data_IF_080468481922
#
_entry.id   IF_080468481922
#
_cell.length_a   1.000
_cell.length_b   1.000
_cell.length_c   1.000
_cell.angle_alpha   90.00
_cell.angle_beta   90.00
_cell.angle_gamma   90.00
#
_symmetry.space_group_name_H-M   'P 1'
#
loop_
_entity.id
_entity.type
_entity.pdbx_description
1 polymer ?
#
# COMPACT_ATOMS: atom_id res chain seq x y z
N UNK A 1 -30.55 -10.77 9.10
CA UNK A 1 -30.15 -10.04 10.24
C UNK A 1 -28.31 -10.30 9.93
N UNK A 2 -27.68 -8.47 10.23
CA UNK A 2 -26.09 -8.76 9.73
C UNK A 2 -25.70 -8.94 11.54
N UNK A 3 -24.20 -10.08 11.23
CA UNK A 3 -23.53 -9.97 12.30
C UNK A 3 -22.21 -10.26 11.59
N UNK A 4 -21.02 -10.01 12.54
CA UNK A 4 -19.94 -9.85 12.52
C UNK A 4 -19.69 -11.14 12.23
N UNK A 5 -18.75 -11.65 11.24
CA UNK A 5 -18.29 -13.24 10.33
C UNK A 5 -17.54 -13.74 11.85
N UNK A 6 -16.26 -12.51 12.74
CA UNK A 6 -15.68 -13.37 13.50
C UNK A 6 -16.52 -13.45 14.97
N UNK A 7 -17.22 -12.93 15.34
CA UNK A 7 -17.68 -12.93 16.34
C UNK A 7 -18.95 -13.32 17.12
N UNK A 8 -20.14 -13.15 15.76
CA UNK A 8 -21.62 -12.68 16.00
C UNK A 8 -21.91 -11.69 16.50
N UNK A 9 -20.99 -10.51 16.80
CA UNK A 9 -21.75 -9.31 17.25
C UNK A 9 -22.27 -8.69 16.11
N UNK A 10 -23.80 -7.87 15.90
CA UNK A 10 -24.48 -7.16 15.51
C UNK A 10 -24.13 -5.40 15.42
N UNK A 11 -23.74 -5.12 16.52
CA UNK A 11 -23.16 -3.70 16.50
C UNK A 11 -21.88 -2.89 15.90
N UNK A 12 -21.93 -2.18 15.58
CA UNK A 12 -20.89 -1.11 14.57
C UNK A 12 -19.96 -1.98 13.97
N UNK A 13 -20.56 -2.43 12.83
CA UNK A 13 -20.23 -3.46 11.59
C UNK A 13 -19.69 -2.16 10.79
N UNK A 14 -18.70 -2.96 10.15
CA UNK A 14 -17.66 -2.43 8.91
C UNK A 14 -17.38 -3.49 7.72
N UNK A 15 -17.93 -2.88 6.70
CA UNK A 15 -17.36 -3.70 5.45
C UNK A 15 -15.94 -4.17 5.73
N UNK A 16 -15.07 -4.96 5.12
CA UNK A 16 -13.77 -5.46 5.54
C UNK A 16 -13.24 -6.17 3.90
N UNK A 17 -12.38 -6.20 3.40
CA UNK A 17 -11.99 -6.21 2.03
C UNK A 17 -11.12 -7.72 2.32
N UNK A 18 -11.19 -8.64 2.44
CA UNK A 18 -10.42 -10.03 2.50
C UNK A 18 -8.79 -9.56 2.11
N UNK A 19 -9.04 -9.56 0.33
CA UNK A 19 -7.22 -8.87 -0.31
C UNK A 19 -7.90 -7.52 -0.27
N UNK A 20 -6.56 -6.92 0.24
CA UNK A 20 -6.97 -5.63 0.37
C UNK A 20 -6.62 -4.99 -0.84
N UNK A 21 -7.08 -3.69 -0.98
CA UNK A 21 -7.41 -3.13 -2.24
C UNK A 21 -6.10 -2.65 -2.68
N UNK A 22 -4.80 -2.32 -2.18
CA UNK A 22 -3.47 -2.41 -2.75
C UNK A 22 -3.42 -3.18 -3.44
N UNK A 23 -3.44 -4.41 -3.20
CA UNK A 23 -3.25 -5.99 -4.32
C UNK A 23 -4.06 -6.28 -5.34
N UNK A 24 -5.60 -5.78 -4.59
CA UNK A 24 -6.67 -6.05 -5.69
C UNK A 24 -6.24 -5.46 -6.92
N UNK A 25 -6.71 -4.47 -7.07
CA UNK A 25 -6.04 -3.51 -8.27
C UNK A 25 -5.79 -3.59 -9.42
N UNK A 26 -4.32 -4.39 -9.07
CA UNK A 26 -3.48 -4.81 -9.78
C UNK A 26 -3.79 -6.52 -10.51
N UNK A 27 -4.56 -7.41 -9.48
CA UNK A 27 -4.57 -8.11 -10.13
C UNK A 27 -5.46 -8.32 -11.70
N UNK A 28 -5.82 -9.61 -12.49
CA UNK A 28 -5.84 -9.71 -13.75
C UNK A 28 -7.86 -9.58 -13.53
N UNK A 29 -8.40 -9.35 -14.62
CA UNK A 29 -9.68 -8.87 -14.58
C UNK A 29 -10.63 -10.48 -14.07
N UNK A 30 -10.33 -11.11 -14.47
CA UNK A 30 -10.26 -12.83 -14.03
C UNK A 30 -10.62 -13.39 -12.54
N UNK A 31 -9.98 -12.82 -12.00
CA UNK A 31 -9.18 -12.89 -10.81
C UNK A 31 -10.26 -12.08 -9.70
N UNK A 32 -10.21 -10.74 -10.34
CA UNK A 32 -10.71 -9.23 -9.21
C UNK A 32 -12.39 -9.43 -9.81
N UNK A 33 -12.57 -9.48 -10.89
CA UNK A 33 -14.34 -9.13 -11.45
C UNK A 33 -15.68 -9.60 -10.64
N UNK A 34 -15.40 -10.46 -9.43
CA UNK A 34 -16.19 -10.98 -8.52
C UNK A 34 -15.94 -10.08 -6.91
N UNK A 35 -15.62 -8.95 -6.86
CA UNK A 35 -14.96 -8.45 -5.56
C UNK A 35 -15.86 -8.22 -4.57
N UNK A 36 -17.34 -8.09 -4.57
CA UNK A 36 -18.24 -8.46 -4.09
C UNK A 36 -18.24 -9.41 -3.28
N UNK A 37 -18.19 -10.65 -3.44
CA UNK A 37 -17.49 -11.82 -2.65
C UNK A 37 -16.92 -11.70 -1.36
N UNK A 38 -16.17 -10.61 -1.64
CA UNK A 38 -14.71 -11.05 -0.84
C UNK A 38 -14.70 -9.28 0.50
N UNK A 39 -16.01 -8.87 0.29
CA UNK A 39 -16.62 -8.20 1.44
C UNK A 39 -17.06 -9.13 2.70
N UNK A 40 -16.76 -8.63 3.81
CA UNK A 40 -17.21 -9.04 4.91
C UNK A 40 -17.41 -8.06 5.90
N UNK A 41 -18.53 -8.76 6.95
CA UNK A 41 -19.67 -7.53 7.81
C UNK A 41 -18.40 -7.97 9.04
N UNK A 42 -17.49 -6.86 9.39
CA UNK A 42 -16.81 -7.11 10.77
C UNK A 42 -17.43 -5.92 12.02
N UNK A 43 -17.34 -6.39 13.01
CA UNK A 43 -17.25 -5.35 13.99
C UNK A 43 -16.03 -4.71 14.26
N UNK A 44 -16.12 -3.28 14.54
CA UNK A 44 -14.93 -2.46 14.93
C UNK A 44 -13.64 -3.21 15.68
N UNK A 45 -13.94 -3.80 16.50
CA UNK A 45 -12.94 -4.92 17.66
C UNK A 45 -12.44 -5.68 16.66
N UNK A 46 -12.90 -6.55 16.57
CA UNK A 46 -12.41 -7.53 15.08
C UNK A 46 -11.96 -7.41 13.89
N UNK A 47 -12.07 -6.06 13.69
CA UNK A 47 -11.39 -5.32 12.00
C UNK A 47 -10.48 -5.14 12.92
N UNK A 48 -10.45 -3.95 13.72
CA UNK A 48 -8.90 -3.49 14.31
C UNK A 48 -7.64 -4.86 14.99
N UNK A 49 -8.33 -5.46 15.57
CA UNK A 49 -7.28 -6.90 15.56
C UNK A 49 -6.88 -7.36 14.29
N UNK A 50 -7.76 -7.58 13.07
CA UNK A 50 -7.45 -8.15 12.33
C UNK A 50 -6.32 -7.01 11.42
N UNK A 51 -6.22 -5.80 11.28
CA UNK A 51 -5.74 -4.95 10.43
C UNK A 51 -4.40 -5.20 11.31
N UNK A 52 -4.34 -5.12 12.58
CA UNK A 52 -2.81 -5.76 12.92
C UNK A 52 -2.11 -7.02 13.13
N UNK A 53 -2.43 -8.04 12.41
CA UNK A 53 -2.21 -9.12 12.10
C UNK A 53 -1.85 -8.95 10.28
N UNK A 54 -2.98 -8.22 10.12
CA UNK A 54 -2.70 -7.68 8.58
C UNK A 54 -1.41 -7.09 8.15
N UNK A 55 -0.57 -6.06 9.22
CA UNK A 55 -0.04 -5.40 8.95
C UNK A 55 0.96 -5.72 8.64
N UNK A 56 1.38 -6.68 10.01
CA UNK A 56 2.43 -7.78 10.34
C UNK A 56 2.60 -8.43 8.64
N UNK A 57 1.50 -9.45 8.25
CA UNK A 57 2.06 -10.09 6.86
C UNK A 57 2.34 -9.25 5.98
N UNK A 58 1.85 -8.30 5.71
CA UNK A 58 1.68 -7.17 4.86
C UNK A 58 4.46 -7.31 5.32
N UNK A 59 4.20 -6.61 6.30
CA UNK A 59 5.26 -6.63 6.24
C UNK A 59 6.54 -7.67 5.74
N UNK A 60 5.84 -9.15 6.35
CA UNK A 60 6.44 -10.40 6.01
C UNK A 60 6.37 -10.59 4.05
N UNK A 61 5.37 -10.03 3.48
CA UNK A 61 5.40 -9.79 2.24
C UNK A 61 6.19 -9.01 1.42
N UNK A 62 6.14 -8.05 1.91
CA UNK A 62 7.65 -6.56 1.92
C UNK A 62 8.67 -7.23 1.83
N UNK A 63 9.30 -8.07 3.03
CA UNK A 63 10.59 -8.58 2.96
C UNK A 63 10.54 -9.87 2.03
N UNK A 64 9.67 -10.95 1.98
CA UNK A 64 9.72 -11.97 0.67
C UNK A 64 9.89 -11.54 -0.11
N UNK A 65 9.61 -10.54 -0.55
CA UNK A 65 9.62 -9.83 -2.46
C UNK A 65 10.74 -8.81 -2.54
N UNK A 66 11.53 -8.46 -1.30
CA UNK A 66 12.67 -7.38 -1.02
C UNK A 66 12.10 -5.78 -1.03
N UNK A 67 10.65 -5.64 -1.49
CA UNK A 67 10.35 -4.51 -1.58
C UNK A 67 9.81 -3.82 -0.70
N UNK A 68 9.66 -2.39 -0.96
CA UNK A 68 8.96 -1.46 0.48
C UNK A 68 7.23 -1.86 0.61
N UNK A 69 6.74 -1.18 1.19
CA UNK A 69 5.30 -1.39 1.54
C UNK A 69 4.58 0.11 0.68
N UNK A 70 5.61 0.71 0.78
CA UNK A 70 4.96 2.40 0.06
C UNK A 70 5.52 2.43 -1.07
N UNK A 71 6.59 1.41 -2.06
CA UNK A 71 6.48 1.44 -2.99
C UNK A 71 7.73 2.40 -3.61
N UNK A 72 8.41 1.75 -4.52
CA UNK A 72 10.16 2.25 -4.34
C UNK A 72 10.01 3.92 -5.83
N UNK A 73 11.27 4.01 -5.95
CA UNK A 73 11.37 5.49 -5.99
C UNK A 73 10.71 6.69 -6.40
N UNK A 74 10.63 7.01 -4.85
CA UNK A 74 10.42 8.37 -4.00
C UNK A 74 11.37 8.99 -3.93
N UNK A 75 11.01 10.49 -3.85
CA UNK A 75 12.07 11.60 -4.01
C UNK A 75 11.57 11.98 -2.36
N UNK A 76 12.21 11.67 -1.47
CA UNK A 76 11.67 12.67 -0.14
C UNK A 76 11.33 14.33 0.20
N UNK A 77 10.68 14.92 0.27
CA UNK A 77 10.75 16.54 0.15
C UNK A 77 11.64 16.86 1.43
N UNK A 78 12.71 17.31 1.71
CA UNK A 78 13.24 17.67 2.33
C UNK A 78 12.59 19.15 3.56
N UNK A 79 12.47 20.07 2.46
CA UNK A 79 11.83 20.90 3.36
C UNK A 79 10.51 20.71 3.82
N UNK A 80 9.81 19.67 3.22
CA UNK A 80 8.17 19.75 3.34
C UNK A 80 8.24 18.73 4.91
N UNK A 81 9.10 17.92 5.03
CA UNK A 81 9.47 17.02 6.09
C UNK A 81 10.41 18.46 7.30
N UNK A 82 10.95 18.88 7.14
CA UNK A 82 11.56 20.17 7.97
C UNK A 82 10.26 21.05 8.62
N UNK A 83 9.78 21.48 7.65
CA UNK A 83 8.15 22.27 7.91
C UNK A 83 7.23 21.37 8.41
N UNK A 84 6.42 20.30 8.20
CA UNK A 84 5.78 19.62 8.68
C UNK A 84 6.41 19.07 9.93
N UNK A 85 7.41 19.10 10.50
CA UNK A 85 8.13 18.29 11.70
C UNK A 85 8.29 19.72 12.68
N UNK A 86 8.41 20.89 12.32
CA UNK A 86 8.07 22.04 13.02
C UNK A 86 7.06 22.26 13.28
N UNK A 87 5.79 22.58 12.45
CA UNK A 87 4.73 22.30 12.98
C UNK A 87 3.95 21.78 13.61
N UNK A 88 4.44 20.65 13.72
CA UNK A 88 3.11 19.54 14.26
C UNK A 88 4.28 19.28 16.03
N UNK A 89 5.50 19.89 15.97
CA UNK A 89 6.22 20.31 17.49
C UNK A 89 5.53 21.49 17.99
N UNK A 90 4.88 22.53 17.12
CA UNK A 90 4.61 24.03 17.70
C UNK A 90 2.89 23.50 17.95
N UNK A 91 2.37 22.52 17.33
CA UNK A 91 1.12 21.96 17.16
C UNK A 91 0.74 21.45 18.53
N UNK A 92 1.87 20.26 18.60
CA UNK A 92 2.16 19.68 20.29
C UNK A 92 1.79 20.94 21.61
N UNK A 93 2.91 22.02 21.66
CA UNK A 93 2.88 22.83 22.71
C UNK A 93 1.50 23.44 23.22
N UNK A 94 1.26 23.95 21.44
CA UNK A 94 -0.08 25.02 21.68
C UNK A 94 -1.10 24.21 22.13
N UNK A 95 -1.56 22.52 22.10
CA UNK A 95 -2.34 21.77 22.39
C UNK A 95 -1.62 21.66 23.67
N UNK A 96 -1.19 21.55 24.48
CA UNK A 96 -0.26 21.78 25.60
C UNK A 96 -0.72 22.88 26.56
N UNK A 97 -0.97 24.09 25.56
CA UNK A 97 -1.31 25.78 26.13
C UNK A 97 -2.56 25.90 26.26
N UNK A 98 -3.50 25.06 25.30
CA UNK A 98 -4.68 25.58 24.82
C UNK A 98 -5.55 25.89 25.63
N UNK A 99 -5.41 25.81 26.96
CA UNK A 99 -6.29 25.70 28.44
C UNK A 99 -5.82 27.15 29.11
N UNK A 100 -4.57 27.52 28.32
CA UNK A 100 -4.19 28.79 29.21
C UNK A 100 -4.23 30.07 27.94
N UNK A 101 -4.48 30.06 26.92
CA UNK A 101 -4.46 31.16 25.79
C UNK A 101 -5.74 30.80 25.00
N UNK A 102 -6.45 31.59 25.22
CA UNK A 102 -7.61 31.88 25.23
C UNK A 102 -7.40 33.24 23.55
N UNK A 103 -7.74 33.02 22.72
CA UNK A 103 -7.80 33.53 21.59
C UNK A 103 -6.63 34.48 21.19
N UNK A 104 -6.07 34.16 19.82
CA UNK A 104 -4.99 34.29 18.88
C UNK A 104 -4.20 33.77 17.78
N UNK A 105 -4.69 32.92 17.94
CA UNK A 105 -3.71 32.15 16.70
C UNK A 105 -4.42 30.97 15.60
N UNK A 106 -4.80 31.53 14.27
CA UNK A 106 -5.26 30.97 13.73
C UNK A 106 -4.55 29.77 13.32
N UNK A 107 -5.38 29.00 13.53
CA UNK A 107 -5.19 27.13 13.35
C UNK A 107 -4.78 27.28 11.84
N UNK A 108 -5.50 27.59 10.97
CA UNK A 108 -5.51 27.19 9.89
C UNK A 108 -4.56 27.04 9.13
N UNK A 109 -3.45 27.87 9.20
CA UNK A 109 -2.30 27.78 8.38
C UNK A 109 -0.85 26.64 8.94
N UNK A 110 -0.96 26.66 10.09
CA UNK A 110 -0.35 25.03 11.09
C UNK A 110 -0.94 23.79 10.62
N UNK A 111 -2.50 24.11 10.47
CA UNK A 111 -3.08 22.53 9.55
C UNK A 111 -2.81 22.02 8.26
N UNK A 112 -2.48 23.58 7.49
CA UNK A 112 -1.80 22.88 6.26
C UNK A 112 -0.65 23.14 6.26
N UNK A 113 0.60 23.36 6.94
CA UNK A 113 2.08 22.95 6.88
C UNK A 113 1.80 21.31 7.11
N UNK A 114 1.21 21.09 8.05
CA UNK A 114 0.85 19.22 8.49
C UNK A 114 0.62 18.57 7.38
N UNK A 115 -0.38 19.08 6.32
CA UNK A 115 -0.79 18.25 4.99
C UNK A 115 0.11 18.51 3.69
N UNK A 116 1.68 19.41 3.95
CA UNK A 116 2.07 19.04 2.75
C UNK A 116 2.56 17.02 2.72
N UNK A 117 2.69 16.95 1.65
CA UNK A 117 3.53 16.00 0.94
C UNK A 117 5.17 15.32 1.77
N UNK A 118 5.40 14.65 2.48
CA UNK A 118 6.76 14.75 2.95
C UNK A 118 7.52 13.47 1.78
N UNK A 119 6.81 13.05 0.44
CA UNK A 119 7.56 12.04 -0.40
C UNK A 119 7.02 12.56 -1.79
N UNK A 120 7.48 12.40 -2.72
CA UNK A 120 6.88 12.79 -4.45
C UNK A 120 7.05 11.15 -4.93
N UNK A 121 6.44 11.09 -5.58
CA UNK A 121 6.54 9.76 -6.49
C UNK A 121 7.19 10.65 -7.61
N UNK A 122 8.36 9.67 -8.20
CA UNK A 122 8.91 9.79 -9.07
C UNK A 122 8.15 9.02 -10.17
N UNK A 123 8.60 9.60 -11.80
CA UNK A 123 8.35 8.49 -12.69
C UNK A 123 8.25 7.06 -12.62
N UNK A 124 9.45 6.69 -12.25
CA UNK A 124 10.32 5.61 -12.60
C UNK A 124 9.11 4.43 -11.13
N UNK A 125 7.87 5.69 -10.40
CA UNK A 125 7.42 4.67 -9.10
C UNK A 125 6.42 3.73 -8.98
N UNK A 126 7.32 2.95 -8.79
CA UNK A 126 6.43 1.44 -8.46
C UNK A 126 5.35 1.04 -7.40
N UNK A 127 4.38 1.06 -7.49
CA UNK A 127 3.22 0.42 -6.04
C UNK A 127 3.44 -0.84 -5.23
N UNK A 128 3.65 -1.05 -4.30
CA UNK A 128 3.73 -1.84 -3.54
C UNK A 128 2.89 -3.37 -4.43
N UNK A 129 1.92 -2.81 -4.06
CA UNK A 129 0.42 -4.06 -4.42
C UNK A 129 1.38 -4.58 -5.97
N UNK A 130 1.17 -4.15 -6.95
CA UNK A 130 2.14 -4.19 -8.31
C UNK A 130 3.06 -4.67 -8.67
N UNK A 131 4.16 -4.44 -7.87
CA UNK A 131 5.26 -5.37 -7.42
C UNK A 131 4.75 -6.76 -7.25
N UNK A 132 4.89 -6.88 -6.49
CA UNK A 132 3.90 -7.87 -6.04
C UNK A 132 3.17 -9.11 -6.89
N UNK A 133 1.79 -8.49 -7.65
CA UNK A 133 1.03 -9.07 -7.85
C UNK A 133 1.95 -9.30 -9.85
N UNK A 134 3.04 -8.26 -10.41
CA UNK A 134 3.32 -8.41 -11.36
C UNK A 134 4.41 -9.62 -10.87
N UNK A 135 4.56 -10.02 -9.54
CA UNK A 135 6.13 -10.98 -9.57
C UNK A 135 5.06 -12.90 -9.37
N UNK A 136 3.65 -12.36 -8.66
CA UNK A 136 3.13 -13.82 -8.56
C UNK A 136 2.46 -14.24 -9.82
N UNK A 137 2.30 -13.32 -10.99
CA UNK A 137 1.31 -13.84 -12.25
C UNK A 137 2.94 -14.21 -12.87
N UNK A 138 4.12 -14.01 -12.95
CA UNK A 138 5.20 -14.34 -13.58
C UNK A 138 5.21 -15.67 -12.91
N UNK A 139 5.14 -15.97 -11.81
CA UNK A 139 5.68 -17.08 -11.36
C UNK A 139 4.99 -18.05 -11.45
N UNK A 140 3.25 -17.55 -11.87
CA UNK A 140 2.32 -18.76 -11.88
C UNK A 140 2.33 -18.76 -13.67
N UNK A 141 2.45 -17.91 -14.19
CA UNK A 141 2.23 -18.17 -15.92
C UNK A 141 4.13 -19.48 -15.74
N UNK A 142 4.88 -18.90 -15.12
CA UNK A 142 5.99 -19.93 -15.27
C UNK A 142 5.45 -21.43 -15.52
N UNK A 143 5.24 -21.18 -14.10
CA UNK A 143 4.25 -22.89 -13.18
C UNK A 143 3.39 -23.73 -14.40
N UNK A 144 2.54 -22.83 -14.83
CA UNK A 144 1.83 -23.24 -15.79
C UNK A 144 2.22 -23.66 -16.95
N UNK A 145 3.21 -23.06 -17.43
CA UNK A 145 3.65 -23.19 -18.29
C UNK A 145 4.64 -24.76 -18.45
N UNK A 146 5.43 -24.66 -17.26
CA UNK A 146 6.12 -25.72 -16.84
C UNK A 146 4.91 -26.99 -16.70
N UNK A 147 3.91 -26.87 -16.80
CA UNK A 147 2.80 -27.96 -16.52
C UNK A 147 2.02 -28.20 -17.74
N UNK A 148 2.15 -27.40 -18.61
CA UNK A 148 2.18 -27.61 -19.92
C UNK A 148 2.36 -27.90 -20.78
N UNK A 149 3.29 -27.74 -21.24
CA UNK A 149 4.72 -28.05 -21.74
C UNK A 149 5.44 -29.10 -21.15
N UNK A 150 4.61 -30.61 -21.40
CA UNK A 150 5.52 -31.70 -22.69
C UNK A 150 5.61 -31.44 -23.90
N UNK A 151 5.22 -30.10 -24.42
CA UNK A 151 5.71 -29.79 -25.44
C UNK A 151 6.28 -28.14 -25.70
N UNK A 152 7.61 -27.67 -25.61
CA UNK A 152 7.71 -26.69 -26.22
C UNK A 152 7.41 -25.16 -26.47
N UNK A 153 8.65 -24.62 -26.30
CA UNK A 153 9.52 -23.42 -26.74
C UNK A 153 8.46 -22.35 -27.77
N UNK A 154 7.88 -21.17 -27.30
CA UNK A 154 8.04 -20.25 -28.08
C UNK A 154 7.78 -18.95 -27.18
N UNK A 155 7.81 -19.04 -26.13
CA UNK A 155 7.19 -16.99 -25.51
C UNK A 155 8.10 -16.29 -24.63
N UNK A 156 9.00 -17.47 -23.90
CA UNK A 156 10.34 -16.50 -23.03
C UNK A 156 11.03 -14.91 -24.07
N UNK A 157 11.28 -15.90 -25.57
CA UNK A 157 11.80 -13.96 -26.10
C UNK A 157 11.17 -12.54 -26.03
N UNK A 158 9.14 -12.86 -25.89
CA UNK A 158 8.48 -11.97 -25.87
C UNK A 158 8.44 -11.00 -24.33
N UNK A 159 8.78 -12.31 -23.27
CA UNK A 159 8.95 -11.03 -22.22
C UNK A 159 10.43 -10.46 -21.88
N UNK A 160 11.52 -11.11 -22.39
CA UNK A 160 12.77 -10.97 -22.47
C UNK A 160 12.62 -9.30 -23.02
N UNK A 161 12.72 -9.14 -24.21
CA UNK A 161 12.47 -7.90 -24.96
C UNK A 161 11.66 -6.61 -24.52
N UNK A 162 10.79 -7.12 -23.83
CA UNK A 162 10.29 -6.07 -22.84
C UNK A 162 10.97 -5.66 -21.59
N UNK A 163 12.26 -6.25 -21.14
CA UNK A 163 12.47 -5.81 -19.99
C UNK A 163 14.15 -5.43 -20.10
N UNK A 164 14.51 -6.05 -21.26
CA UNK A 164 16.09 -5.54 -21.70
C UNK A 164 16.20 -4.33 -21.87
N UNK A 165 15.04 -3.51 -22.47
CA UNK A 165 15.24 -2.18 -22.88
C UNK A 165 14.83 -0.83 -22.08
N UNK A 166 14.94 -1.16 -20.30
CA UNK A 166 14.93 -0.65 -19.22
C UNK A 166 15.95 -0.62 -18.65
N UNK A 167 16.75 -1.73 -18.63
CA UNK A 167 17.90 -1.41 -18.26
C UNK A 167 19.51 -1.13 -19.01
N UNK A 168 19.17 0.14 -19.19
CA UNK A 168 20.63 1.03 -20.10
C UNK A 168 21.19 1.44 -18.58
N UNK A 169 22.89 0.93 -18.39
CA UNK A 169 23.41 1.16 -18.04
C UNK A 169 23.43 2.39 -17.38
N UNK A 170 23.91 3.30 -16.39
CA UNK A 170 24.87 4.30 -15.93
C UNK A 170 25.23 4.40 -14.34
N UNK A 171 26.64 4.57 -14.45
CA UNK A 171 27.43 4.04 -13.27
C UNK A 171 27.49 4.71 -12.05
N UNK A 172 27.48 4.41 -11.01
CA UNK A 172 27.86 4.99 -9.84
C UNK A 172 28.69 6.21 -9.58
N UNK A 173 28.55 7.16 -9.45
CA UNK A 173 29.17 7.84 -9.05
C UNK A 173 28.93 9.10 -8.37
#
# INVERSE_FOLDING_TARGET
MNYCVCCGNNESLTLHHVVPNMYRKYMPEVIKSHASHDILLMCIKCHSTYETFAMEFKKQISQKFNFPLDGQAQIRLDYNAKVRKAASALLREFNNMKDIVMKGIDENEESKAIELPEYQKNPEFIEHGKFVIDSLMKEYYYIKILSETDKQEIFINEIDNNIDNNIDNNPIF
#
